data_IF_798732277318
#
_entry.id   IF_798732277318
#
_cell.length_a   1.000
_cell.length_b   1.000
_cell.length_c   1.000
_cell.angle_alpha   90.00
_cell.angle_beta   90.00
_cell.angle_gamma   90.00
#
_symmetry.space_group_name_H-M   'P 1'
#
loop_
_entity.id
_entity.type
_entity.pdbx_description
1 polymer ?
#
# COMPACT_ATOMS: atom_id res chain seq x y z
N UNK A 1 -15.66 -12.51 13.76
CA UNK A 1 -16.57 -12.48 12.40
C UNK A 1 -16.85 -13.40 11.61
N UNK A 2 -17.53 -13.96 10.76
CA UNK A 2 -18.20 -14.67 10.30
C UNK A 2 -16.77 -15.17 9.23
N UNK A 3 -16.80 -16.31 8.44
CA UNK A 3 -16.07 -16.61 7.94
C UNK A 3 -16.22 -16.22 6.61
N UNK A 4 -14.97 -15.69 5.89
CA UNK A 4 -15.19 -14.86 4.52
C UNK A 4 -14.91 -15.86 2.93
N UNK A 5 -14.59 -17.39 3.57
CA UNK A 5 -14.77 -18.23 2.35
C UNK A 5 -13.50 -18.34 1.49
N UNK A 6 -12.97 -16.88 2.19
CA UNK A 6 -10.70 -17.01 1.55
C UNK A 6 -10.28 -17.49 3.52
N UNK A 7 -9.17 -18.30 2.87
CA UNK A 7 -8.27 -18.95 4.11
C UNK A 7 -7.60 -18.34 4.53
N UNK A 8 -6.64 -17.12 3.55
CA UNK A 8 -5.89 -15.80 3.48
C UNK A 8 -6.53 -14.75 4.70
N UNK A 9 -7.62 -14.27 3.84
CA UNK A 9 -8.10 -13.52 4.78
C UNK A 9 -8.61 -13.94 6.19
N UNK A 10 -9.49 -14.95 6.17
CA UNK A 10 -9.66 -15.57 7.82
C UNK A 10 -8.73 -15.50 8.50
N UNK A 11 -7.52 -16.39 7.70
CA UNK A 11 -5.88 -16.51 9.13
C UNK A 11 -5.84 -14.66 9.53
N UNK A 12 -5.70 -14.01 8.84
CA UNK A 12 -5.33 -12.36 8.60
C UNK A 12 -6.42 -11.55 10.24
N UNK A 13 -7.64 -11.82 9.70
CA UNK A 13 -8.87 -11.65 10.76
C UNK A 13 -8.79 -12.22 11.80
N UNK A 14 -8.36 -13.73 11.90
CA UNK A 14 -7.98 -14.29 13.23
C UNK A 14 -7.26 -13.60 13.70
N UNK A 15 -5.48 -13.29 13.31
CA UNK A 15 -4.74 -12.61 13.76
C UNK A 15 -5.08 -11.34 14.35
N UNK A 16 -5.65 -10.22 13.63
CA UNK A 16 -6.55 -9.53 14.57
C UNK A 16 -7.35 -9.32 15.34
N UNK A 17 -8.30 -10.37 15.31
CA UNK A 17 -9.00 -10.27 16.77
C UNK A 17 -7.93 -10.97 18.03
N UNK A 18 -7.49 -12.13 17.76
CA UNK A 18 -6.07 -12.40 18.81
C UNK A 18 -5.12 -11.60 19.41
N UNK A 19 -5.13 -10.31 18.31
CA UNK A 19 -4.20 -9.57 18.80
C UNK A 19 -4.53 -8.35 20.29
N UNK A 20 -6.06 -8.12 19.44
CA UNK A 20 -7.05 -7.24 20.39
C UNK A 20 -6.44 -5.89 19.98
N UNK A 21 -5.81 -5.18 19.11
CA UNK A 21 -5.30 -4.40 18.74
C UNK A 21 -6.93 -3.05 19.38
N UNK A 22 -6.04 -2.29 19.76
CA UNK A 22 -6.94 -0.97 20.10
C UNK A 22 -6.55 0.04 19.37
N UNK A 23 -7.62 0.25 18.26
CA UNK A 23 -7.30 1.52 17.34
C UNK A 23 -8.19 2.65 17.41
N UNK A 24 -8.65 2.44 18.75
CA UNK A 24 -8.94 4.21 19.47
C UNK A 24 -8.31 4.81 19.80
N UNK A 25 -6.80 4.34 20.27
CA UNK A 25 -5.82 4.85 21.00
C UNK A 25 -5.12 5.57 20.50
N UNK A 26 -4.80 7.05 20.70
CA UNK A 26 -3.73 7.67 20.05
C UNK A 26 -2.19 7.43 19.61
N UNK A 27 -1.83 7.08 18.37
CA UNK A 27 -0.83 6.71 17.83
C UNK A 27 -0.49 5.07 17.76
N UNK A 28 -1.77 4.28 17.73
CA UNK A 28 -2.16 2.79 17.74
C UNK A 28 -1.23 2.46 16.33
N UNK A 29 -1.17 3.13 15.26
CA UNK A 29 -1.03 2.86 14.00
C UNK A 29 1.24 2.07 13.75
N UNK A 30 1.21 3.15 15.16
CA UNK A 30 2.60 3.28 15.38
C UNK A 30 3.12 1.87 16.14
N UNK A 31 2.29 1.46 16.73
CA UNK A 31 2.42 -0.03 17.75
C UNK A 31 1.69 -1.07 17.23
N UNK A 32 1.60 -1.19 15.57
CA UNK A 32 0.93 -1.95 15.28
C UNK A 32 2.18 -3.60 15.09
N UNK A 33 1.54 -4.82 15.36
CA UNK A 33 2.52 -5.70 15.17
C UNK A 33 2.68 -6.36 13.80
N UNK A 34 3.70 -7.34 13.63
CA UNK A 34 3.79 -7.64 11.96
C UNK A 34 3.04 -9.25 12.55
N UNK A 35 2.37 -9.07 11.02
CA UNK A 35 1.77 -10.58 11.26
C UNK A 35 2.11 -10.98 10.56
N UNK A 36 1.30 -12.75 10.81
CA UNK A 36 2.12 -13.71 9.88
C UNK A 36 1.53 -14.02 8.76
N UNK A 37 2.72 -14.50 7.62
CA UNK A 37 2.22 -14.45 6.32
C UNK A 37 0.73 -15.77 5.99
N UNK A 38 0.43 -14.99 5.35
CA UNK A 38 -0.89 -15.83 4.91
C UNK A 38 -0.51 -16.41 3.68
N UNK A 39 -1.80 -17.56 3.62
CA UNK A 39 -1.36 -18.64 2.52
C UNK A 39 -2.58 -18.13 1.37
N UNK A 40 -2.00 -17.50 0.36
CA UNK A 40 -3.04 -17.31 -0.30
C UNK A 40 -3.23 -18.39 -1.51
N UNK A 41 -4.49 -18.35 -2.26
CA UNK A 41 -5.36 -19.47 -3.10
C UNK A 41 -4.96 -18.66 -4.37
N UNK A 42 -4.04 -19.65 -5.40
CA UNK A 42 -3.55 -19.07 -6.60
C UNK A 42 -4.89 -18.91 -7.47
N UNK A 43 -6.03 -19.55 -6.95
CA UNK A 43 -7.29 -19.51 -8.26
C UNK A 43 -7.95 -18.16 -7.62
N UNK A 44 -7.57 -17.59 -7.00
CA UNK A 44 -8.47 -16.02 -6.60
C UNK A 44 -7.73 -14.85 -6.70
N UNK A 45 -8.04 -13.98 -6.74
CA UNK A 45 -7.43 -12.51 -7.03
C UNK A 45 -7.44 -11.61 -6.22
N UNK A 46 -6.74 -10.95 -5.60
CA UNK A 46 -6.93 -9.91 -4.04
C UNK A 46 -6.85 -8.43 -5.10
N UNK A 47 -7.33 -7.40 -4.56
CA UNK A 47 -7.88 -6.51 -4.73
C UNK A 47 -7.93 -5.25 -3.67
N UNK A 48 -6.77 -4.33 -3.94
CA UNK A 48 -6.96 -3.05 -3.06
C UNK A 48 -7.49 -1.87 -3.73
N UNK A 49 -8.85 -1.84 -2.60
CA UNK A 49 -9.73 -0.55 -3.30
C UNK A 49 -9.96 0.60 -1.95
N UNK A 50 -9.16 1.87 -3.03
CA UNK A 50 -8.81 2.80 -2.51
C UNK A 50 -9.22 4.19 -2.85
N UNK A 51 -10.36 4.42 -1.83
CA UNK A 51 -11.33 5.44 -2.26
C UNK A 51 -10.40 7.06 -1.63
N UNK A 52 -10.22 7.90 -2.73
CA UNK A 52 -9.61 8.77 -2.22
C UNK A 52 -10.30 10.40 -2.40
N UNK A 53 -9.95 11.58 -1.83
CA UNK A 53 -10.15 12.28 -2.49
C UNK A 53 -10.82 13.34 -3.21
N UNK A 54 -10.10 12.33 -4.53
CA UNK A 54 -9.96 12.63 -6.12
C UNK A 54 -9.96 11.80 -6.85
N UNK A 55 -10.85 10.79 -6.17
CA UNK A 55 -11.48 9.16 -7.08
C UNK A 55 -10.92 8.04 -6.50
N UNK A 56 -11.15 7.24 -7.36
CA UNK A 56 -11.13 5.55 -6.46
C UNK A 56 -10.20 5.36 -7.22
N UNK A 57 -8.94 4.27 -7.02
CA UNK A 57 -8.19 3.16 -7.17
C UNK A 57 -8.73 2.22 -7.48
N UNK A 58 -8.54 1.11 -8.25
CA UNK A 58 -8.41 -0.14 -7.46
C UNK A 58 -7.24 -1.20 -7.99
N UNK A 59 -6.41 -1.66 -7.30
CA UNK A 59 -4.89 -2.22 -7.59
C UNK A 59 -5.02 -3.69 -7.41
N UNK A 60 -5.04 -4.45 -8.04
CA UNK A 60 -4.37 -5.92 -8.00
C UNK A 60 -3.30 -6.16 -7.06
N UNK A 61 -3.58 -6.88 -6.01
CA UNK A 61 -2.27 -7.14 -5.33
C UNK A 61 -1.30 -8.16 -5.43
N UNK A 62 -0.51 -8.81 -5.82
CA UNK A 62 0.32 -9.46 -6.18
C UNK A 62 1.11 -10.74 -5.25
N UNK A 63 0.54 -11.54 -4.62
CA UNK A 63 0.96 -12.63 -3.94
C UNK A 63 1.97 -13.26 -4.14
N UNK A 64 1.80 -14.02 -5.59
CA UNK A 64 3.21 -14.34 -5.68
C UNK A 64 4.26 -14.23 -6.31
N UNK A 65 4.21 -12.72 -6.29
CA UNK A 65 5.10 -11.76 -6.31
C UNK A 65 5.80 -11.49 -4.83
N UNK A 66 5.17 -10.79 -4.15
CA UNK A 66 5.32 -10.29 -2.73
C UNK A 66 4.60 -10.95 -1.96
N UNK A 67 4.82 -12.08 -1.31
CA UNK A 67 3.55 -12.58 0.18
C UNK A 67 3.42 -12.04 1.32
N UNK A 68 4.68 -11.48 1.88
CA UNK A 68 4.26 -11.03 3.04
C UNK A 68 4.48 -9.53 3.31
N UNK A 69 4.40 -8.44 1.98
CA UNK A 69 3.68 -7.53 1.42
C UNK A 69 2.42 -7.59 1.17
N UNK A 70 1.88 -8.67 0.77
CA UNK A 70 0.47 -8.65 0.23
C UNK A 70 -0.34 -8.76 1.77
N UNK A 71 0.21 -10.07 2.05
CA UNK A 71 -0.27 -10.34 3.83
C UNK A 71 -0.52 -8.92 4.82
N UNK A 72 0.96 -8.32 4.80
CA UNK A 72 0.96 -7.06 5.47
C UNK A 72 -0.24 -5.80 5.04
N UNK A 73 -0.61 -5.57 3.77
CA UNK A 73 -1.07 -4.81 3.08
C UNK A 73 -2.79 -5.10 3.54
N UNK A 74 -3.00 -6.53 3.34
CA UNK A 74 -4.72 -6.79 3.76
C UNK A 74 -4.67 -6.67 5.29
N UNK A 75 -3.95 -7.16 6.46
CA UNK A 75 -4.08 -7.21 7.68
C UNK A 75 -4.60 -5.70 7.99
N UNK A 76 -3.37 -4.15 7.35
CA UNK A 76 -3.41 -3.08 7.60
C UNK A 76 -4.49 -2.44 7.28
N UNK A 77 -5.05 -2.81 6.20
CA UNK A 77 -6.37 -2.81 5.76
C UNK A 77 -7.48 -2.81 5.65
N UNK A 78 -7.41 -3.71 6.82
CA UNK A 78 -8.61 -4.75 7.21
C UNK A 78 -8.55 -3.67 9.15
N UNK A 79 -7.17 -3.27 9.62
CA UNK A 79 -7.47 -2.66 10.37
C UNK A 79 -8.25 -1.61 10.20
N UNK A 80 -7.93 -0.81 9.06
CA UNK A 80 -8.69 0.53 8.92
C UNK A 80 -7.02 1.68 8.98
N UNK A 81 -6.15 0.89 8.89
CA UNK A 81 -4.32 1.52 9.33
C UNK A 81 -4.41 3.14 7.87
N UNK A 82 -4.84 2.55 6.94
CA UNK A 82 -4.81 3.61 5.49
C UNK A 82 -5.57 4.66 5.93
N UNK A 83 -7.00 4.50 6.44
CA UNK A 83 -8.29 5.48 6.34
C UNK A 83 -7.50 6.73 7.25
N UNK A 84 -7.75 8.25 6.45
CA UNK A 84 -7.40 9.75 6.15
C UNK A 84 -5.87 9.43 6.16
N UNK A 85 -5.23 8.41 6.00
CA UNK A 85 -3.52 8.90 5.76
C UNK A 85 -3.65 9.41 4.22
N UNK A 86 -2.81 10.74 4.39
CA UNK A 86 -2.55 11.70 3.04
C UNK A 86 -1.09 11.24 2.35
N UNK A 87 -1.55 11.31 0.93
CA UNK A 87 -0.13 11.22 -0.34
C UNK A 87 0.65 12.41 0.59
N UNK A 88 1.67 12.33 1.30
CA UNK A 88 2.24 13.39 1.89
C UNK A 88 3.57 13.72 0.89
N UNK A 89 4.14 12.94 -0.04
CA UNK A 89 5.19 13.42 -1.37
C UNK A 89 4.48 12.88 -2.39
N UNK A 90 4.34 13.39 -3.51
CA UNK A 90 3.43 13.81 -4.76
C UNK A 90 4.88 14.32 -5.79
N UNK A 91 5.27 13.85 -7.07
CA UNK A 91 6.18 14.52 -7.72
C UNK A 91 5.77 13.68 -9.15
N UNK A 92 5.28 14.81 -10.16
CA UNK A 92 4.87 14.94 -11.29
C UNK A 92 6.08 14.18 -12.12
N UNK A 93 5.61 13.00 -12.90
CA UNK A 93 6.59 12.40 -13.82
C UNK A 93 7.21 11.36 -13.25
N UNK A 94 6.62 10.95 -12.13
CA UNK A 94 7.55 9.91 -10.90
C UNK A 94 6.33 9.40 -10.32
N UNK A 95 6.24 9.89 -8.87
CA UNK A 95 5.35 8.54 -8.43
C UNK A 95 4.27 10.03 -7.36
N UNK A 96 3.37 8.87 -6.82
CA UNK A 96 2.48 9.41 -5.85
C UNK A 96 2.82 8.74 -4.46
N UNK A 97 3.55 9.13 -2.89
CA UNK A 97 3.47 8.24 -1.58
C UNK A 97 2.78 8.31 -0.65
N UNK A 98 2.32 7.41 -0.17
CA UNK A 98 1.51 7.88 0.89
C UNK A 98 1.90 6.60 2.27
N UNK A 99 0.99 6.22 2.70
CA UNK A 99 1.06 5.36 4.02
C UNK A 99 1.62 5.71 5.19
N UNK A 100 1.90 6.64 5.41
CA UNK A 100 2.91 7.49 6.64
C UNK A 100 1.79 8.00 7.41
N UNK A 101 1.78 7.18 8.67
CA UNK A 101 0.42 7.37 10.14
C UNK A 101 0.65 8.95 10.51
N UNK A 102 2.50 9.09 10.55
CA UNK A 102 2.59 10.60 10.76
C UNK A 102 2.28 11.78 9.78
N UNK A 103 2.88 11.55 8.33
CA UNK A 103 1.83 12.24 7.94
C UNK A 103 3.12 13.30 7.16
N UNK A 104 4.38 12.53 7.97
CA UNK A 104 6.18 13.08 7.35
C UNK A 104 6.73 12.71 6.27
N UNK A 105 6.15 11.29 6.44
CA UNK A 105 7.51 10.50 5.56
C UNK A 105 8.36 9.64 6.24
N UNK A 106 8.53 9.81 7.84
CA UNK A 106 9.50 8.91 8.84
C UNK A 106 8.55 7.90 9.59
N UNK A 107 6.97 7.84 9.42
CA UNK A 107 6.23 6.64 10.46
C UNK A 107 6.20 5.35 9.48
N UNK A 108 5.66 4.35 10.29
CA UNK A 108 5.04 3.39 10.18
C UNK A 108 4.93 2.26 11.13
N UNK A 109 4.62 1.12 10.72
CA UNK A 109 4.24 0.41 12.14
C UNK A 109 5.46 -0.40 12.52
N UNK A 110 5.03 -1.15 14.08
CA UNK A 110 6.10 -1.23 14.47
C UNK A 110 7.25 -2.55 14.35
N UNK A 111 6.90 -2.77 12.85
CA UNK A 111 8.14 -3.62 12.24
C UNK A 111 8.45 -3.25 10.77
N UNK A 112 9.42 -3.87 10.56
CA UNK A 112 9.59 -3.55 9.19
C UNK A 112 10.05 -5.32 8.74
N UNK A 113 9.85 -5.36 6.73
CA UNK A 113 9.38 -6.35 6.31
C UNK A 113 11.11 -6.05 4.99
N UNK A 114 11.40 -7.83 4.48
CA UNK A 114 12.84 -7.23 3.68
C UNK A 114 12.05 -7.14 2.33
N UNK A 115 12.62 -6.60 1.69
CA UNK A 115 12.18 -6.85 0.26
C UNK A 115 11.68 -7.72 -0.13
N UNK A 116 10.98 -7.97 -1.24
CA UNK A 116 10.28 -9.14 -2.03
C UNK A 116 10.62 -8.83 -3.30
N UNK A 117 11.84 -9.60 -4.09
CA UNK A 117 11.80 -9.59 -5.75
C UNK A 117 11.68 -10.50 -5.94
N UNK A 118 11.25 -10.27 -7.72
CA UNK A 118 10.81 -11.62 -8.18
C UNK A 118 11.29 -11.55 -9.39
N UNK A 119 12.03 -12.61 -10.47
CA UNK A 119 12.56 -12.03 -11.89
C UNK A 119 11.33 -12.18 -12.58
N UNK A 120 11.20 -10.66 -13.73
CA UNK A 120 10.45 -10.57 -14.72
C UNK A 120 9.84 -9.49 -14.06
N UNK A 121 9.52 -9.24 -12.65
CA UNK A 121 8.86 -8.18 -12.28
C UNK A 121 9.68 -6.79 -11.99
N UNK A 122 9.31 -5.82 -12.76
CA UNK A 122 9.85 -4.48 -12.71
C UNK A 122 9.02 -3.62 -12.87
N UNK A 123 9.56 -2.32 -12.44
CA UNK A 123 8.93 -0.75 -12.80
C UNK A 123 8.77 -0.39 -13.94
N UNK A 124 8.13 -0.94 -15.06
CA UNK A 124 7.95 -1.08 -16.59
C UNK A 124 7.17 -0.13 -17.12
N UNK A 125 6.07 0.50 -16.18
CA UNK A 125 5.37 1.34 -16.79
C UNK A 125 4.48 1.89 -15.31
N UNK A 126 3.61 2.92 -15.59
CA UNK A 126 3.10 3.76 -14.64
C UNK A 126 2.08 2.51 -13.79
N UNK A 127 1.34 2.83 -12.67
CA UNK A 127 0.60 2.44 -11.71
C UNK A 127 1.08 1.29 -11.14
N UNK A 128 2.13 0.89 -10.86
CA UNK A 128 2.74 0.17 -10.07
C UNK A 128 2.63 0.44 -8.22
N UNK A 129 2.03 -0.45 -7.98
CA UNK A 129 2.41 0.01 -5.84
C UNK A 129 3.47 -0.69 -5.50
N UNK A 130 4.60 0.04 -5.38
CA UNK A 130 5.61 -0.50 -4.32
C UNK A 130 5.94 0.03 -3.02
N UNK A 131 6.53 -0.41 -2.32
CA UNK A 131 7.28 -0.39 -0.92
C UNK A 131 7.85 1.23 -1.03
N UNK A 132 7.71 2.29 -0.46
CA UNK A 132 8.56 2.82 -0.10
C UNK A 132 9.75 2.51 1.03
N UNK A 133 10.74 2.60 1.11
CA UNK A 133 11.86 2.53 2.17
C UNK A 133 13.23 3.12 2.12
N UNK A 134 13.70 3.11 3.37
CA UNK A 134 15.31 4.07 3.72
C UNK A 134 16.15 3.14 3.85
N UNK A 135 16.28 2.43 2.66
CA UNK A 135 17.44 1.11 2.49
C UNK A 135 16.58 -0.10 2.53
N UNK A 136 17.27 -1.29 2.29
CA UNK A 136 17.57 -2.29 2.29
C UNK A 136 16.55 -3.07 3.80
N UNK A 137 15.67 -3.79 3.83
CA UNK A 137 15.20 -3.87 4.84
C UNK A 137 14.41 -3.45 6.20
N UNK A 138 14.25 -1.86 5.39
CA UNK A 138 13.12 -0.84 6.15
C UNK A 138 11.83 -0.74 5.47
N UNK A 139 11.25 -1.63 4.80
CA UNK A 139 10.01 -1.33 4.12
C UNK A 139 8.89 -1.81 5.19
N UNK A 140 8.28 -0.98 5.29
CA UNK A 140 7.09 -0.56 6.22
C UNK A 140 5.28 -0.49 6.05
N UNK A 141 4.71 0.66 6.06
CA UNK A 141 3.47 1.27 5.33
C UNK A 141 3.69 2.14 4.28
N UNK A 142 4.32 2.73 4.33
CA UNK A 142 4.76 3.32 3.35
C UNK A 142 4.55 2.89 1.96
N UNK A 143 4.17 3.60 1.09
CA UNK A 143 3.75 3.04 -0.47
C UNK A 143 4.17 3.97 -1.56
N UNK A 144 4.50 3.57 -2.60
CA UNK A 144 3.98 4.66 -3.90
C UNK A 144 3.63 3.90 -5.37
N UNK A 145 2.81 4.69 -6.05
CA UNK A 145 2.10 4.38 -7.38
C UNK A 145 2.79 5.34 -8.18
N UNK A 146 3.68 4.39 -9.22
CA UNK A 146 4.21 5.18 -10.77
C UNK A 146 3.26 5.84 -11.29
N UNK A 147 3.83 6.89 -11.59
CA UNK A 147 2.74 7.59 -12.95
C UNK A 147 4.13 7.31 -14.23
N UNK A 148 5.11 6.30 -14.02
CA UNK A 148 5.55 6.34 -15.63
C UNK A 148 6.34 4.88 -14.97
N UNK A 149 7.09 4.48 -16.31
CA UNK A 149 8.44 3.36 -15.68
C UNK A 149 9.73 4.35 -14.78
N UNK A 150 9.99 3.39 -14.46
CA UNK A 150 10.70 4.13 -12.84
C UNK A 150 11.60 2.84 -12.86
N UNK A 151 12.50 1.82 -13.98
CA UNK A 151 13.04 0.32 -13.48
C UNK A 151 14.23 1.09 -12.75
N UNK A 152 15.01 1.76 -12.92
CA UNK A 152 15.67 2.26 -11.95
C UNK A 152 15.42 2.23 -10.41
N UNK A 153 14.44 1.80 -10.03
CA UNK A 153 13.78 1.11 -8.01
C UNK A 153 14.23 -0.12 -8.50
N UNK A 154 13.94 -0.93 -9.52
CA UNK A 154 13.73 -2.41 -9.55
C UNK A 154 15.21 -2.92 -8.81
N UNK A 155 15.01 -3.93 -7.48
CA UNK A 155 15.37 -4.70 -6.76
C UNK A 155 15.77 -4.06 -5.42
N UNK A 156 14.89 -2.73 -6.02
CA UNK A 156 15.20 -1.70 -4.55
C UNK A 156 13.94 -1.53 -3.96
N UNK A 157 13.00 -1.45 -4.31
CA UNK A 157 11.61 -1.45 -3.97
C UNK A 157 10.74 -2.68 -4.51
N UNK A 158 10.10 -2.70 -3.31
CA UNK A 158 9.31 -4.75 -3.14
C UNK A 158 7.75 -3.98 -4.40
N UNK A 159 7.83 -4.26 -5.85
CA UNK A 159 6.51 -4.22 -6.28
C UNK A 159 5.68 -5.37 -5.66
N UNK A 160 4.35 -4.71 -5.24
CA UNK A 160 3.42 -5.88 -4.68
C UNK A 160 1.98 -5.45 -5.22
N UNK A 161 1.85 -4.54 -6.15
CA UNK A 161 0.83 -4.53 -6.83
C UNK A 161 0.55 -3.68 -8.05
N UNK A 162 -0.43 -3.83 -8.73
CA UNK A 162 -0.54 -3.09 -10.17
C UNK A 162 -2.03 -2.60 -10.20
N UNK A 163 -1.65 -1.19 -10.43
CA UNK A 163 -3.48 -0.55 -10.78
C UNK A 163 -4.14 -0.66 -12.13
N UNK A 164 -5.67 -1.39 -11.94
CA UNK A 164 -6.40 -2.10 -12.70
C UNK A 164 -7.76 -1.16 -13.15
N UNK A 165 -7.90 -0.25 -12.03
CA UNK A 165 -8.91 0.75 -12.15
C UNK A 165 -8.42 2.26 -11.76
N UNK A 166 -8.56 3.38 -12.15
CA UNK A 166 -8.35 4.39 -12.40
C UNK A 166 -6.86 4.88 -12.80
N UNK A 167 -6.06 4.24 -13.43
CA UNK A 167 -4.77 5.02 -13.65
C UNK A 167 -4.97 6.18 -14.63
N UNK A 168 -5.42 6.08 -15.81
CA UNK A 168 -6.00 7.51 -16.44
C UNK A 168 -7.13 8.32 -15.44
N UNK A 169 -7.83 8.13 -14.71
CA UNK A 169 -8.26 9.06 -14.32
C UNK A 169 -7.75 9.41 -12.99
N UNK A 170 -8.01 8.60 -11.44
CA UNK A 170 -7.81 9.03 -9.94
C UNK A 170 -5.86 8.99 -9.91
N UNK A 171 -5.32 8.57 -10.86
CA UNK A 171 -3.31 8.41 -10.86
C UNK A 171 -3.26 9.65 -11.73
N UNK A 172 -4.10 9.93 -12.60
CA UNK A 172 -3.86 11.29 -13.28
C UNK A 172 -3.92 12.90 -12.51
N UNK A 173 -5.36 12.45 -11.69
CA UNK A 173 -5.55 13.33 -10.77
C UNK A 173 -4.99 13.88 -9.86
N UNK A 174 -3.74 12.51 -9.26
CA UNK A 174 -3.01 12.57 -8.01
C UNK A 174 -2.19 13.12 -8.35
N UNK A 175 -1.34 12.50 -9.78
CA UNK A 175 0.05 13.23 -10.57
C UNK A 175 0.11 15.03 -10.65
N UNK A 176 -1.51 15.61 -10.99
CA UNK A 176 -1.60 16.86 -11.46
C UNK A 176 -1.28 18.00 -10.34
N UNK A 177 -1.72 17.40 -9.24
CA UNK A 177 -1.43 17.53 -7.85
C UNK A 177 -0.31 17.74 -7.02
N UNK A 178 0.80 16.53 -7.90
CA UNK A 178 2.26 16.48 -7.72
C UNK A 178 2.88 18.39 -7.32
N UNK A 179 3.86 18.03 -7.07
CA UNK A 179 5.17 19.17 -7.11
C UNK A 179 5.59 18.73 -8.67
N UNK A 180 6.16 19.68 -9.43
CA UNK A 180 7.23 20.01 -10.70
C UNK A 180 8.86 20.24 -10.43
N UNK A 181 9.15 20.49 -8.86
CA UNK A 181 10.03 21.10 -8.53
C UNK A 181 10.85 19.65 -8.02
N UNK A 182 10.39 18.74 -8.00
CA UNK A 182 10.68 17.64 -7.04
C UNK A 182 10.47 17.81 -5.37
N UNK A 183 9.86 19.05 -4.95
CA UNK A 183 9.81 18.88 -3.30
C UNK A 183 8.81 18.29 -2.58
N UNK A 184 8.23 17.01 -3.75
CA UNK A 184 7.12 16.50 -3.11
C UNK A 184 5.68 17.22 -2.38
N UNK A 185 5.54 18.57 -2.62
CA UNK A 185 4.44 19.42 -1.95
C UNK A 185 3.35 19.14 -3.33
N UNK A 186 2.13 18.98 -2.36
CA UNK A 186 0.79 18.84 -2.85
C UNK A 186 0.21 20.32 -3.31
N UNK A 187 -0.17 20.69 -4.77
CA UNK A 187 -1.09 22.02 -4.57
C UNK A 187 -2.19 21.89 -3.60
N UNK A 188 -2.66 20.74 -3.11
CA UNK A 188 -3.89 20.67 -2.06
C UNK A 188 -3.80 19.58 -1.52
N UNK A 189 -4.51 19.12 -0.20
CA UNK A 189 -4.36 17.92 0.70
C UNK A 189 -5.27 16.75 -0.47
N UNK A 190 -4.33 15.82 -0.31
CA UNK A 190 -4.28 14.90 -0.71
C UNK A 190 -4.56 13.47 0.11
N UNK A 191 -5.31 12.65 0.31
CA UNK A 191 -5.89 11.55 1.03
C UNK A 191 -6.71 10.74 0.51
N UNK A 192 -6.85 9.61 1.60
CA UNK A 192 -7.43 8.62 1.34
C UNK A 192 -8.61 8.41 2.18
N UNK A 193 -9.67 8.70 1.83
CA UNK A 193 -10.40 8.12 2.63
C UNK A 193 -11.16 7.05 3.40
N UNK A 194 -11.09 5.99 2.39
CA UNK A 194 -11.32 4.61 2.68
C UNK A 194 -10.63 3.72 2.08
N UNK A 195 -10.42 2.57 2.61
CA UNK A 195 -9.25 1.48 2.23
C UNK A 195 -10.29 0.36 2.29
N UNK A 196 -10.09 -0.90 1.40
CA UNK A 196 -11.10 -1.64 1.69
C UNK A 196 -10.42 -3.00 0.47
N UNK A 197 -10.64 -4.00 1.19
CA UNK A 197 -9.61 -5.65 -0.14
C UNK A 197 -11.11 -5.96 -0.45
N UNK A 198 -10.53 -6.25 -2.07
CA UNK A 198 -11.71 -7.58 -2.56
C UNK A 198 -10.84 -8.25 -3.10
N UNK A 199 -11.89 -9.95 -2.76
CA UNK A 199 -11.42 -11.06 -3.21
C UNK A 199 -12.35 -11.74 -3.95
N UNK A 200 -11.81 -11.98 -5.38
CA UNK A 200 -12.48 -12.57 -6.49
C UNK A 200 -12.32 -14.06 -6.63
#
# INVERSE_FOLDING_TARGET
MAPTGDAAIDAIDKFIADKKIDTSKQGWRTSVPKPELAKFDPKKSYHWKVETNVGTLKIKLLPDVAPMHVTAWIYLTNLGYFDTLKFHRVIQNFMAQGGCPLGSGTGGPAYKLPGEFKDGVSHDKAGKLSAANAGPGTDGSQFFITFKETAYLDGKHAIFGEVVEGLDTTVKELEKRGSRDGSGRTSEPLFIKKATIEVK
#
